data_IF_559622680832
#
_entry.id   IF_559622680832
#
_cell.length_a   1.000
_cell.length_b   1.000
_cell.length_c   1.000
_cell.angle_alpha   90.00
_cell.angle_beta   90.00
_cell.angle_gamma   90.00
#
_symmetry.space_group_name_H-M   'P 1'
#
loop_
_entity.id
_entity.type
_entity.pdbx_description
1 polymer ?
#
# COMPACT_ATOMS: atom_id res chain seq x y z
N UNK A 1 6.25 -32.16 -16.78
CA UNK A 1 5.33 -31.88 -16.82
C UNK A 1 5.08 -30.20 -17.12
N UNK A 2 5.40 -29.86 -18.90
CA UNK A 2 5.15 -29.01 -18.89
C UNK A 2 3.79 -27.75 -18.72
N UNK A 3 3.48 -27.11 -18.22
CA UNK A 3 2.00 -26.92 -18.11
C UNK A 3 1.56 -25.82 -19.40
N UNK A 4 0.46 -26.41 -19.85
CA UNK A 4 0.21 -25.67 -20.68
C UNK A 4 -0.45 -24.75 -20.34
N UNK A 5 0.48 -23.43 -20.81
CA UNK A 5 0.36 -21.84 -20.72
C UNK A 5 0.93 -21.51 -19.14
N UNK A 6 2.13 -21.41 -19.53
CA UNK A 6 2.99 -20.23 -18.33
C UNK A 6 2.71 -18.89 -18.74
N UNK A 7 1.77 -17.93 -18.38
CA UNK A 7 1.52 -16.49 -18.73
C UNK A 7 2.58 -15.70 -17.74
N UNK A 8 3.37 -15.40 -18.43
CA UNK A 8 4.35 -14.43 -17.68
C UNK A 8 3.87 -13.49 -16.93
N UNK A 9 4.60 -13.34 -16.04
CA UNK A 9 3.96 -12.44 -14.79
C UNK A 9 3.40 -10.92 -15.20
N UNK A 10 3.83 -10.88 -16.16
CA UNK A 10 3.88 -9.35 -16.96
C UNK A 10 1.91 -9.36 -17.60
N UNK A 11 2.29 -10.70 -18.20
CA UNK A 11 1.11 -10.47 -19.16
C UNK A 11 -0.49 -10.67 -18.14
N UNK A 12 0.23 -11.58 -16.90
CA UNK A 12 -0.81 -12.48 -16.68
C UNK A 12 -1.51 -11.02 -15.42
N UNK A 13 -0.63 -9.68 -14.86
CA UNK A 13 -0.69 -8.53 -14.54
C UNK A 13 -1.76 -7.33 -15.34
N UNK A 14 -1.46 -7.44 -16.42
CA UNK A 14 -1.73 -6.30 -17.51
C UNK A 14 -3.57 -7.40 -17.71
N UNK A 15 -3.79 -8.59 -18.02
CA UNK A 15 -5.12 -8.88 -17.67
C UNK A 15 -6.05 -8.75 -16.49
N UNK A 16 -5.11 -9.05 -15.34
CA UNK A 16 -5.55 -8.58 -13.94
C UNK A 16 -5.56 -7.19 -13.79
N UNK A 17 -5.02 -6.10 -14.17
CA UNK A 17 -5.95 -4.67 -14.35
C UNK A 17 -6.59 -4.29 -15.57
N UNK A 18 -6.70 -5.27 -16.49
CA UNK A 18 -8.08 -5.09 -17.67
C UNK A 18 -9.35 -5.58 -16.60
N UNK A 19 -9.45 -6.60 -16.23
CA UNK A 19 -10.41 -7.19 -15.53
C UNK A 19 -11.09 -6.42 -14.55
N UNK A 20 -9.73 -6.09 -13.64
CA UNK A 20 -10.11 -5.11 -12.83
C UNK A 20 -11.14 -3.83 -12.98
N UNK A 21 -10.38 -2.81 -14.08
CA UNK A 21 -10.96 -1.72 -14.60
C UNK A 21 -12.63 -2.26 -14.62
N UNK A 22 -12.89 -3.71 -15.63
CA UNK A 22 -14.42 -4.21 -16.02
C UNK A 22 -15.15 -3.85 -14.67
N UNK A 23 -14.70 -5.18 -13.40
CA UNK A 23 -15.38 -5.27 -12.08
C UNK A 23 -15.54 -3.48 -11.43
N UNK A 24 -14.61 -2.89 -11.39
CA UNK A 24 -15.23 -1.14 -11.06
C UNK A 24 -16.46 -0.84 -11.38
N UNK A 25 -16.78 -0.92 -12.90
CA UNK A 25 -18.46 -0.63 -13.04
C UNK A 25 -19.83 -1.89 -12.87
N UNK A 26 -19.15 -2.88 -11.81
CA UNK A 26 -20.18 -4.14 -12.35
C UNK A 26 -21.28 -3.26 -11.18
N UNK A 27 -22.35 -3.75 -11.34
CA UNK A 27 -23.44 -3.52 -10.30
C UNK A 27 -23.54 -4.93 -8.82
N UNK A 28 -23.87 -4.71 -7.83
CA UNK A 28 -23.51 -5.14 -6.80
C UNK A 28 -23.94 -7.02 -7.58
N UNK A 29 -25.23 -6.91 -8.18
CA UNK A 29 -26.18 -8.23 -8.36
C UNK A 29 -24.70 -9.11 -9.31
N UNK A 30 -23.66 -8.26 -10.47
CA UNK A 30 -22.95 -8.76 -11.24
C UNK A 30 -22.11 -9.02 -10.14
N UNK A 31 -21.39 -8.31 -9.66
CA UNK A 31 -20.46 -9.50 -8.11
C UNK A 31 -20.95 -10.16 -7.99
N UNK A 32 -22.23 -10.46 -7.48
CA UNK A 32 -22.43 -12.08 -6.72
C UNK A 32 -22.27 -13.15 -7.25
N UNK A 33 -22.16 -13.09 -9.27
CA UNK A 33 -22.11 -13.81 -10.06
C UNK A 33 -20.75 -14.24 -10.01
N UNK A 34 -19.89 -12.94 -10.13
CA UNK A 34 -18.10 -13.66 -10.23
C UNK A 34 -17.75 -14.19 -8.81
N UNK A 35 -18.57 -14.12 -7.49
CA UNK A 35 -18.14 -14.71 -6.28
C UNK A 35 -18.07 -16.28 -6.82
N UNK A 36 -18.83 -16.47 -7.21
CA UNK A 36 -18.58 -18.15 -8.08
C UNK A 36 -17.46 -19.03 -8.11
N UNK A 37 -16.65 -18.13 -8.98
CA UNK A 37 -15.83 -18.10 -9.62
C UNK A 37 -14.59 -18.06 -8.26
N UNK A 38 -14.55 -17.71 -7.18
CA UNK A 38 -13.80 -17.70 -6.21
C UNK A 38 -13.07 -19.62 -5.41
N UNK A 39 -14.25 -20.36 -5.82
CA UNK A 39 -13.91 -21.88 -5.93
C UNK A 39 -12.47 -22.04 -6.64
N UNK A 40 -12.14 -21.21 -7.89
CA UNK A 40 -11.46 -21.75 -8.85
C UNK A 40 -9.79 -20.81 -7.77
N UNK A 41 -8.87 -21.43 -8.04
CA UNK A 41 -7.49 -21.13 -7.50
C UNK A 41 -6.99 -19.94 -8.19
N UNK A 42 -7.33 -20.47 -9.74
CA UNK A 42 -6.40 -19.92 -10.59
C UNK A 42 -6.86 -18.34 -10.92
N UNK A 43 -8.54 -18.62 -10.45
CA UNK A 43 -9.27 -16.82 -10.34
C UNK A 43 -8.70 -16.26 -9.55
N UNK A 44 -8.47 -16.71 -8.22
CA UNK A 44 -8.39 -16.13 -6.78
C UNK A 44 -6.94 -15.53 -7.46
N UNK A 45 -5.84 -16.78 -7.79
CA UNK A 45 -4.52 -15.98 -8.13
C UNK A 45 -4.18 -14.73 -9.17
N UNK A 46 -5.63 -14.53 -10.48
CA UNK A 46 -5.46 -13.57 -11.30
C UNK A 46 -6.11 -12.38 -10.55
N UNK A 47 -7.36 -12.56 -9.32
CA UNK A 47 -8.30 -11.40 -8.93
C UNK A 47 -7.82 -10.74 -7.77
N UNK A 48 -6.95 -11.67 -6.77
CA UNK A 48 -6.88 -11.29 -5.22
C UNK A 48 -5.36 -10.95 -5.59
N UNK A 49 -4.64 -11.93 -5.87
CA UNK A 49 -3.23 -11.58 -5.54
C UNK A 49 -2.08 -11.24 -6.15
N UNK A 50 -2.55 -11.03 -7.58
CA UNK A 50 -1.63 -10.85 -8.84
C UNK A 50 -1.58 -9.36 -8.34
N UNK A 51 -2.32 -8.64 -8.85
CA UNK A 51 -3.18 -7.05 -8.78
C UNK A 51 -3.70 -6.82 -7.32
N UNK A 52 -2.85 -6.27 -6.44
CA UNK A 52 -3.54 -5.57 -5.18
C UNK A 52 -4.49 -4.32 -5.14
N UNK A 53 -5.72 -4.11 -5.59
CA UNK A 53 -6.56 -3.27 -5.74
C UNK A 53 -6.97 -2.05 -4.72
N UNK A 54 -5.86 -1.73 -4.00
CA UNK A 54 -6.23 -1.35 -2.78
C UNK A 54 -7.07 -0.12 -3.07
N UNK A 55 -7.29 0.98 -3.88
CA UNK A 55 -7.97 1.66 -4.40
C UNK A 55 -9.71 1.20 -4.49
N UNK A 56 -10.17 0.24 -4.50
CA UNK A 56 -11.19 -0.30 -4.71
C UNK A 56 -11.68 -1.42 -3.39
N UNK A 57 -10.46 -1.63 -2.05
CA UNK A 57 -10.95 -2.02 -0.74
C UNK A 57 -12.47 -1.76 -0.30
N UNK A 58 -12.90 -0.38 -0.92
CA UNK A 58 -13.99 -0.61 -0.44
C UNK A 58 -15.27 -0.35 -1.31
N UNK A 59 -15.07 -1.69 -2.84
CA UNK A 59 -15.89 -1.61 -3.41
C UNK A 59 -15.58 -3.07 -3.94
N UNK A 60 -15.89 -3.18 -5.13
CA UNK A 60 -14.95 -5.17 -5.77
C UNK A 60 -14.45 -5.32 -5.00
N UNK A 61 -13.27 -5.03 -4.80
CA UNK A 61 -11.90 -5.80 -4.43
C UNK A 61 -11.98 -6.04 -3.16
N UNK A 62 -12.07 -5.56 -2.14
CA UNK A 62 -12.72 -5.85 -0.54
C UNK A 62 -14.19 -6.72 -0.41
N UNK A 63 -14.71 -6.57 -1.42
CA UNK A 63 -16.11 -7.61 -1.63
C UNK A 63 -15.31 -8.73 -2.00
N UNK A 64 -14.80 -9.03 -3.00
CA UNK A 64 -14.13 -10.40 -3.25
C UNK A 64 -13.37 -10.86 -1.97
N UNK A 65 -12.57 -10.35 -1.35
CA UNK A 65 -11.88 -10.80 -0.45
C UNK A 65 -12.87 -11.39 0.97
N UNK A 66 -13.53 -10.27 1.12
CA UNK A 66 -14.83 -11.14 2.67
C UNK A 66 -15.57 -12.33 1.65
N UNK A 67 -15.85 -12.25 0.29
CA UNK A 67 -16.02 -13.48 -0.05
C UNK A 67 -15.08 -14.95 -0.05
N UNK A 68 -14.10 -14.62 -0.31
CA UNK A 68 -13.07 -15.73 -0.65
C UNK A 68 -12.71 -16.47 1.04
N UNK A 69 -12.92 -15.50 1.53
CA UNK A 69 -12.15 -15.79 3.45
C UNK A 69 -12.76 -17.13 3.92
N UNK A 70 -14.37 -17.58 3.31
CA UNK A 70 -14.83 -18.91 4.13
C UNK A 70 -14.35 -19.97 2.96
N UNK A 71 -13.65 -19.45 1.70
CA UNK A 71 -13.51 -20.69 0.79
C UNK A 71 -12.15 -21.34 1.15
N UNK A 72 -11.28 -20.35 0.85
CA UNK A 72 -9.77 -20.13 0.53
C UNK A 72 -9.27 -21.01 2.05
N UNK A 73 -8.23 -22.08 1.32
CA UNK A 73 -7.34 -22.96 2.69
C UNK A 73 -6.26 -23.07 2.92
N UNK A 74 -5.89 -22.65 2.10
CA UNK A 74 -4.21 -22.39 1.85
C UNK A 74 -3.74 -21.20 2.79
N UNK A 75 -2.64 -21.63 3.42
CA UNK A 75 -2.39 -20.97 4.26
C UNK A 75 -1.67 -19.09 4.33
N UNK A 76 -1.20 -19.26 2.76
CA UNK A 76 -0.80 -17.93 2.43
C UNK A 76 -1.96 -17.09 1.87
N UNK A 77 -2.93 -17.81 1.06
CA UNK A 77 -4.16 -17.21 0.82
C UNK A 77 -4.91 -16.26 1.88
N UNK A 78 -4.91 -17.45 3.36
CA UNK A 78 -6.03 -16.43 4.57
C UNK A 78 -4.96 -15.55 5.39
N UNK A 79 -3.74 -15.72 5.37
CA UNK A 79 -3.07 -14.86 6.01
C UNK A 79 -3.08 -13.62 4.87
N UNK A 80 -2.89 -13.63 3.70
CA UNK A 80 -3.03 -12.20 2.81
C UNK A 80 -4.52 -11.33 3.05
N UNK A 81 -5.35 -12.39 2.93
CA UNK A 81 -6.85 -12.20 3.02
C UNK A 81 -7.19 -11.41 4.76
N UNK A 82 -6.63 -12.29 5.32
CA UNK A 82 -6.86 -12.06 6.76
C UNK A 82 -6.17 -10.33 6.88
N UNK A 83 -4.80 -9.93 6.61
CA UNK A 83 -4.38 -8.48 6.86
C UNK A 83 -4.51 -7.66 5.94
N UNK A 84 -5.12 -7.89 4.40
CA UNK A 84 -5.76 -7.12 3.94
C UNK A 84 -7.73 -6.44 4.60
N UNK A 85 -7.94 -7.23 4.97
CA UNK A 85 -8.95 -7.03 5.50
C UNK A 85 -8.74 -6.50 6.80
N UNK A 86 -7.86 -6.60 7.95
CA UNK A 86 -7.54 -5.65 8.64
C UNK A 86 -7.07 -4.22 8.09
N UNK A 87 -6.45 -4.14 7.43
CA UNK A 87 -5.87 -2.79 6.55
C UNK A 87 -7.41 -2.44 6.08
N UNK A 88 -8.02 -2.86 5.57
CA UNK A 88 -9.58 -1.85 4.89
C UNK A 88 -10.39 -1.48 6.13
N UNK A 89 -10.44 -2.68 7.30
CA UNK A 89 -10.55 -1.95 8.78
C UNK A 89 -10.17 -0.71 9.09
N UNK A 90 -8.58 -0.50 8.87
CA UNK A 90 -7.77 0.26 9.55
C UNK A 90 -8.32 1.91 8.55
N UNK A 91 -8.12 1.72 7.25
CA UNK A 91 -7.99 2.91 6.53
C UNK A 91 -9.27 3.44 6.29
N UNK A 92 -11.01 2.87 6.91
CA UNK A 92 -12.02 3.37 7.28
C UNK A 92 -12.20 3.65 8.56
N UNK A 93 -11.47 3.60 9.73
CA UNK A 93 -11.30 3.61 10.96
C UNK A 93 -12.20 2.79 11.58
N UNK A 94 -12.34 1.05 11.29
CA UNK A 94 -13.07 0.42 12.06
C UNK A 94 -12.07 0.05 12.65
N UNK A 95 -12.41 -1.03 13.33
CA UNK A 95 -12.08 -1.92 14.48
C UNK A 95 -10.87 -3.10 13.70
N UNK A 96 -9.70 -2.92 14.13
CA UNK A 96 -8.85 -4.26 13.06
C UNK A 96 -9.24 -5.01 14.38
N UNK A 97 -10.16 -6.26 13.67
CA UNK A 97 -10.08 -7.45 15.10
C UNK A 97 -9.16 -8.47 14.62
N UNK A 98 -8.10 -8.83 14.45
CA UNK A 98 -7.42 -9.42 13.55
C UNK A 98 -5.90 -9.90 14.67
N UNK A 99 -6.12 -10.83 15.55
CA UNK A 99 -5.36 -11.47 16.60
C UNK A 99 -4.13 -11.82 15.71
N UNK A 100 -3.15 -10.75 15.35
CA UNK A 100 -2.17 -10.66 14.18
C UNK A 100 -0.88 -12.12 15.05
N UNK A 101 -0.76 -12.49 16.33
CA UNK A 101 -0.09 -13.67 16.91
C UNK A 101 -0.51 -14.89 16.24
N UNK A 102 -1.62 -14.81 16.38
CA UNK A 102 -2.68 -15.67 15.82
C UNK A 102 -2.58 -16.61 14.94
N UNK A 103 -2.05 -15.55 13.71
CA UNK A 103 -1.71 -15.99 12.28
C UNK A 103 -0.41 -16.56 12.05
N UNK A 104 -0.50 -17.55 11.08
CA UNK A 104 0.66 -17.97 10.90
C UNK A 104 1.77 -17.99 9.76
N UNK A 105 3.00 -17.51 10.05
CA UNK A 105 3.25 -17.03 8.96
C UNK A 105 4.34 -18.34 7.87
N UNK A 106 4.06 -18.58 6.83
CA UNK A 106 4.01 -19.65 5.97
C UNK A 106 5.64 -19.49 6.04
N UNK A 107 6.61 -20.65 5.77
CA UNK A 107 7.90 -20.86 5.99
C UNK A 107 8.19 -20.11 4.74
N UNK A 108 8.32 -20.23 3.59
CA UNK A 108 8.60 -19.40 2.19
C UNK A 108 7.77 -18.37 1.75
N UNK A 109 7.38 -17.76 3.11
CA UNK A 109 6.38 -16.22 3.16
C UNK A 109 7.15 -15.67 1.92
N UNK A 110 6.06 -14.45 1.08
CA UNK A 110 6.54 -13.79 0.11
C UNK A 110 7.08 -12.49 0.72
N UNK A 111 7.98 -12.07 0.34
CA UNK A 111 8.80 -11.05 1.15
C UNK A 111 7.46 -9.98 1.11
N UNK A 112 6.81 -9.32 0.14
CA UNK A 112 5.32 -8.38 0.68
C UNK A 112 4.30 -9.18 1.67
N UNK A 113 4.29 -10.29 1.46
CA UNK A 113 3.42 -10.31 2.45
C UNK A 113 4.13 -10.73 3.62
N UNK A 114 5.19 -10.94 4.48
CA UNK A 114 5.65 -10.85 5.44
C UNK A 114 6.03 -9.22 5.92
N UNK A 115 5.68 -8.11 4.78
CA UNK A 115 5.96 -7.10 5.09
C UNK A 115 4.69 -6.14 5.48
N UNK A 116 3.44 -6.87 5.23
CA UNK A 116 2.05 -6.46 5.26
C UNK A 116 2.00 -7.12 7.09
N UNK A 117 2.55 -8.60 7.30
CA UNK A 117 2.03 -8.83 8.59
C UNK A 117 2.61 -7.74 9.53
N UNK A 118 3.97 -7.86 9.25
CA UNK A 118 4.61 -6.86 10.38
C UNK A 118 4.05 -5.40 10.25
N UNK A 119 3.65 -4.46 9.36
CA UNK A 119 2.55 -3.28 9.42
C UNK A 119 1.35 -3.73 10.30
N UNK A 120 1.24 -4.47 10.21
CA UNK A 120 -0.70 -4.75 10.82
C UNK A 120 -0.13 -4.90 12.47
N UNK A 121 1.18 -5.30 12.76
CA UNK A 121 1.30 -5.60 13.85
C UNK A 121 1.85 -4.11 14.68
N UNK A 122 2.49 -3.52 13.72
CA UNK A 122 2.48 -2.25 14.28
C UNK A 122 0.61 -1.41 14.43
N UNK A 123 0.08 -1.64 13.77
CA UNK A 123 -1.52 -1.28 14.14
C UNK A 123 -2.22 -1.48 15.07
N UNK A 124 -1.87 -3.09 15.12
CA UNK A 124 -2.68 -3.86 16.35
C UNK A 124 -2.56 -3.83 17.37
N UNK A 125 -0.96 -3.42 17.63
CA UNK A 125 0.08 -3.63 18.96
C UNK A 125 0.55 -2.08 19.35
N UNK A 126 -0.05 -0.84 19.23
CA UNK A 126 0.63 0.25 19.19
C UNK A 126 1.09 0.69 20.37
N UNK A 127 1.49 -0.14 21.58
CA UNK A 127 2.30 -0.38 22.76
C UNK A 127 3.90 -0.72 22.54
N UNK A 128 3.51 -1.84 21.88
CA UNK A 128 4.67 -2.28 21.61
C UNK A 128 5.44 -1.89 20.40
N UNK A 129 5.05 -0.75 19.62
CA UNK A 129 5.20 -0.13 18.09
C UNK A 129 6.92 -0.49 18.36
N UNK A 130 7.89 -0.12 18.61
CA UNK A 130 9.41 0.46 19.13
C UNK A 130 9.87 -1.11 18.77
N UNK A 131 9.68 -2.18 20.04
CA UNK A 131 10.18 -3.51 19.48
C UNK A 131 9.69 -4.38 18.34
N UNK A 132 7.97 -4.32 18.25
CA UNK A 132 7.74 -4.69 16.76
C UNK A 132 8.77 -4.31 15.43
N UNK A 133 9.15 -2.80 15.66
CA UNK A 133 10.10 -2.47 14.57
C UNK A 133 11.39 -2.50 14.88
N UNK A 134 12.12 -2.91 15.88
CA UNK A 134 13.08 -3.42 16.26
C UNK A 134 13.67 -4.53 15.68
N UNK A 135 12.46 -5.93 15.61
CA UNK A 135 12.16 -6.84 15.83
C UNK A 135 12.28 -7.55 14.04
N UNK A 136 11.59 -6.79 13.68
CA UNK A 136 11.53 -6.20 11.56
C UNK A 136 12.85 -5.49 11.11
N UNK A 137 13.56 -4.98 12.17
CA UNK A 137 14.73 -4.69 11.27
C UNK A 137 15.46 -5.61 11.54
N UNK A 138 15.69 -6.24 12.31
CA UNK A 138 16.85 -8.28 12.17
C UNK A 138 16.33 -8.70 11.32
N UNK A 139 14.92 -9.17 11.27
CA UNK A 139 14.58 -10.01 10.03
C UNK A 139 14.49 -9.23 8.47
N UNK A 140 14.83 -7.76 8.38
CA UNK A 140 14.97 -7.57 7.11
C UNK A 140 16.62 -7.85 6.73
N UNK A 141 17.04 -7.48 7.77
CA UNK A 141 19.05 -7.83 7.52
C UNK A 141 19.24 -9.29 6.87
N UNK A 142 18.06 -10.15 6.69
CA UNK A 142 18.39 -11.50 6.74
C UNK A 142 18.02 -11.69 5.09
N UNK A 143 17.56 -10.82 4.64
CA UNK A 143 16.30 -10.60 3.14
C UNK A 143 16.55 -10.02 2.36
N UNK A 144 17.05 -11.11 0.89
CA UNK A 144 17.48 -9.30 0.15
C UNK A 144 16.79 -8.46 -0.62
N UNK A 145 15.08 -9.16 -0.86
CA UNK A 145 14.41 -8.33 -1.17
C UNK A 145 13.68 -7.29 -0.78
N UNK A 146 14.25 -6.19 0.11
CA UNK A 146 14.35 -5.20 0.36
C UNK A 146 12.84 -4.31 -0.01
N UNK A 147 12.82 -4.26 -0.86
CA UNK A 147 12.27 -3.66 -1.68
C UNK A 147 10.89 -3.98 -1.68
N UNK A 148 10.66 -4.86 -1.68
CA UNK A 148 9.46 -6.53 -1.44
C UNK A 148 8.80 -6.48 -0.19
N UNK A 149 9.86 -6.48 0.81
CA UNK A 149 9.64 -6.35 2.23
C UNK A 149 9.01 -5.23 2.47
N UNK A 150 9.70 -4.15 2.49
CA UNK A 150 9.11 -2.52 2.67
C UNK A 150 8.18 -1.95 1.90
N UNK A 151 7.18 -2.79 0.74
CA UNK A 151 6.40 -2.19 -0.01
C UNK A 151 5.07 -1.95 0.77
N UNK A 152 5.18 -2.67 1.72
CA UNK A 152 3.67 -2.26 2.38
C UNK A 152 3.81 -1.74 3.89
N UNK A 153 5.55 -2.18 4.31
CA UNK A 153 5.00 -1.21 5.29
C UNK A 153 5.92 0.01 5.62
N UNK A 154 6.44 0.90 4.70
CA UNK A 154 6.59 2.28 4.67
C UNK A 154 5.55 2.97 4.59
N UNK A 155 4.19 2.41 3.80
CA UNK A 155 3.38 3.00 3.72
C UNK A 155 2.13 3.17 4.94
N UNK A 156 2.27 2.03 5.92
CA UNK A 156 2.07 2.26 7.32
C UNK A 156 2.60 2.94 8.13
N UNK A 157 3.89 2.99 7.95
CA UNK A 157 4.75 4.08 9.00
C UNK A 157 4.35 5.88 8.37
N UNK A 158 3.93 5.77 7.23
CA UNK A 158 3.47 7.16 6.83
C UNK A 158 1.90 7.19 7.34
N UNK A 159 1.51 6.43 7.22
CA UNK A 159 0.28 6.61 8.52
C UNK A 159 -0.35 6.88 9.41
N UNK A 160 0.99 5.90 10.43
CA UNK A 160 1.26 6.16 11.76
C UNK A 160 1.86 7.45 12.37
N UNK A 161 2.40 7.94 11.32
CA UNK A 161 3.58 9.39 11.21
C UNK A 161 4.56 8.97 11.75
N UNK A 162 5.36 7.97 11.68
CA UNK A 162 6.60 7.27 12.33
C UNK A 162 7.66 7.67 10.99
N UNK A 163 7.73 8.91 10.94
CA UNK A 163 8.75 9.25 10.10
C UNK A 163 10.16 9.25 10.25
N UNK A 164 10.56 8.96 12.10
CA UNK A 164 11.79 8.73 12.34
C UNK A 164 12.12 7.25 12.37
N UNK A 165 10.88 6.47 12.41
CA UNK A 165 11.34 5.06 11.73
C UNK A 165 11.80 4.96 10.31
N UNK A 166 10.89 5.50 9.18
CA UNK A 166 11.55 5.59 8.09
C UNK A 166 12.87 5.99 7.58
N UNK A 167 13.08 7.34 8.40
CA UNK A 167 15.12 7.69 8.07
C UNK A 167 15.44 6.75 8.78
N UNK A 168 15.37 6.17 9.62
CA UNK A 168 16.04 5.03 9.92
C UNK A 168 16.35 3.66 9.23
N UNK A 169 15.14 3.31 8.81
CA UNK A 169 15.23 2.78 7.14
C UNK A 169 16.11 2.94 5.96
N UNK A 170 16.01 4.22 5.64
CA UNK A 170 16.64 4.97 4.80
C UNK A 170 18.36 4.79 5.10
N UNK A 171 18.59 5.21 6.10
CA UNK A 171 19.73 5.33 6.47
C UNK A 171 20.90 3.93 6.01
N UNK A 172 19.87 2.92 6.12
CA UNK A 172 20.47 1.03 6.50
C UNK A 172 20.28 0.82 5.06
N UNK A 173 19.07 1.21 3.83
CA UNK A 173 18.37 0.57 2.88
C UNK A 173 18.51 1.51 2.02
N UNK A 174 19.42 2.45 1.80
CA UNK A 174 19.09 3.82 0.79
C UNK A 174 19.07 2.78 -0.65
N UNK A 175 20.48 2.20 -0.95
CA UNK A 175 20.31 2.12 -1.82
C UNK A 175 19.47 0.75 -2.54
N UNK A 176 19.43 -0.13 -1.55
CA UNK A 176 18.12 -0.72 -1.86
C UNK A 176 16.62 -0.79 -2.10
N UNK A 177 16.22 0.79 -1.65
CA UNK A 177 15.09 0.84 -1.64
C UNK A 177 14.95 2.45 -3.09
N UNK A 178 16.09 2.20 -3.92
CA UNK A 178 16.46 3.53 -4.96
C UNK A 178 16.78 2.96 -5.74
N UNK A 179 17.11 2.11 -6.01
CA UNK A 179 18.01 1.72 -7.32
C UNK A 179 16.96 0.17 -7.63
N UNK A 180 17.27 0.51 -8.97
CA UNK A 180 15.97 -0.27 -9.63
C UNK A 180 16.33 -1.11 -10.87
N UNK A 181 16.25 -2.42 -11.14
CA UNK A 181 16.77 -2.94 -12.42
C UNK A 181 15.52 -3.66 -13.19
N UNK A 182 14.03 -2.99 -12.65
CA UNK A 182 12.58 -3.64 -13.10
C UNK A 182 11.74 -2.97 -13.58
N UNK A 183 10.68 -2.85 -14.33
CA UNK A 183 9.83 -1.91 -14.90
C UNK A 183 9.11 -2.04 -14.12
N UNK A 184 8.81 -3.30 -13.61
CA UNK A 184 7.28 -3.91 -12.76
C UNK A 184 7.21 -3.01 -10.96
N UNK A 185 8.50 -2.46 -10.92
CA UNK A 185 8.23 -2.12 -9.88
C UNK A 185 8.16 -0.53 -9.50
N UNK A 186 7.85 0.32 -10.37
CA UNK A 186 7.36 1.41 -10.56
C UNK A 186 6.63 1.59 -9.48
N UNK A 187 5.63 1.20 -9.09
CA UNK A 187 4.68 1.22 -8.18
C UNK A 187 5.30 1.15 -6.31
N UNK A 188 6.23 -0.10 -6.09
CA UNK A 188 6.93 0.00 -5.32
C UNK A 188 7.93 1.15 -4.60
N UNK A 189 8.68 1.83 -5.66
CA UNK A 189 9.25 3.55 -5.55
C UNK A 189 9.04 4.20 -5.10
N UNK A 190 7.28 4.26 -5.62
CA UNK A 190 6.64 5.77 -5.33
C UNK A 190 6.59 5.56 -3.66
N UNK A 191 6.41 4.93 -3.35
CA UNK A 191 6.39 4.47 -1.66
C UNK A 191 7.48 5.49 -1.20
N UNK A 192 8.80 4.56 -1.40
CA UNK A 192 10.04 5.05 -0.77
C UNK A 192 10.18 6.42 -1.39
N UNK A 193 9.70 6.96 -2.73
CA UNK A 193 9.98 8.17 -2.81
C UNK A 193 9.40 9.50 -2.06
N UNK A 194 7.81 9.20 -1.88
CA UNK A 194 6.79 9.77 -1.34
C UNK A 194 7.60 10.30 0.76
N UNK A 195 7.86 8.97 0.98
CA UNK A 195 8.13 8.35 2.58
C UNK A 195 9.99 9.15 2.82
N UNK A 196 10.49 9.08 1.35
CA UNK A 196 11.99 9.82 1.62
C UNK A 196 11.71 11.73 1.27
N UNK A 197 10.62 12.12 0.52
CA UNK A 197 10.25 13.38 1.10
C UNK A 197 9.50 13.55 2.25
N UNK A 198 9.19 12.84 2.77
CA UNK A 198 8.50 13.29 4.41
C UNK A 198 9.56 13.21 5.35
N UNK A 199 10.81 12.60 4.86
CA UNK A 199 12.45 12.37 5.79
C UNK A 199 12.55 14.05 5.25
N UNK A 200 12.84 14.09 4.42
CA UNK A 200 13.76 15.56 3.80
C UNK A 200 12.89 16.96 4.87
N UNK A 201 11.37 16.53 4.01
CA UNK A 201 10.42 17.83 5.01
C UNK A 201 10.21 17.81 6.10
N UNK A 202 10.85 17.04 7.29
CA UNK A 202 11.19 16.67 8.46
C UNK A 202 12.21 17.59 8.92
N UNK A 203 13.36 17.37 8.08
CA UNK A 203 14.35 17.68 8.39
C UNK A 203 14.96 18.65 7.93
N UNK A 204 14.06 19.24 7.68
CA UNK A 204 13.63 20.92 6.71
C UNK A 204 14.77 21.04 5.77
N UNK A 205 15.57 19.83 4.91
CA UNK A 205 15.73 19.75 3.90
C UNK A 205 14.93 19.72 2.40
N UNK A 206 14.25 20.69 2.06
CA UNK A 206 13.03 21.16 1.20
C UNK A 206 13.47 21.07 -0.20
N UNK A 207 14.64 21.33 -0.32
CA UNK A 207 15.36 22.12 -1.37
C UNK A 207 16.18 20.30 -2.14
N UNK A 208 15.55 19.51 -1.60
CA UNK A 208 16.02 17.93 -1.74
C UNK A 208 14.22 17.11 -2.49
N UNK A 209 13.18 18.25 -2.22
CA UNK A 209 12.20 17.11 -2.61
C UNK A 209 11.54 17.30 -3.53
N UNK A 210 11.72 18.29 -4.22
CA UNK A 210 11.55 18.73 -5.76
C UNK A 210 12.31 17.88 -7.06
N UNK A 211 13.40 17.05 -7.13
CA UNK A 211 14.29 15.93 -7.49
C UNK A 211 12.92 14.90 -6.97
N UNK A 212 12.72 14.44 -5.97
CA UNK A 212 11.67 13.57 -6.13
C UNK A 212 10.49 13.62 -6.62
N UNK A 213 10.05 14.37 -6.85
CA UNK A 213 8.82 15.08 -7.11
C UNK A 213 8.71 15.03 -8.50
N UNK A 214 9.61 14.93 -8.93
CA UNK A 214 9.80 14.79 -10.76
C UNK A 214 8.95 13.61 -11.56
N UNK A 215 9.63 12.54 -10.44
CA UNK A 215 9.48 10.92 -10.77
C UNK A 215 8.13 10.63 -10.88
N UNK A 216 7.00 11.41 -9.94
CA UNK A 216 5.69 11.43 -10.00
C UNK A 216 5.12 12.22 -11.41
N UNK A 217 6.03 12.91 -11.71
CA UNK A 217 5.29 14.14 -12.97
C UNK A 217 6.31 13.86 -14.33
N UNK A 218 6.96 13.13 -14.20
CA UNK A 218 7.82 12.20 -15.52
C UNK A 218 6.63 11.27 -15.91
N UNK A 219 6.07 10.17 -14.98
CA UNK A 219 5.32 8.98 -15.27
C UNK A 219 4.13 9.73 -15.96
N UNK A 220 3.72 9.75 -17.21
CA UNK A 220 2.33 10.56 -17.45
C UNK A 220 1.35 9.39 -17.37
N UNK A 221 1.43 8.21 -16.98
CA UNK A 221 0.45 7.46 -17.01
C UNK A 221 0.40 6.56 -15.74
N UNK A 222 -0.04 7.31 -14.59
CA UNK A 222 -0.04 6.71 -13.64
C UNK A 222 -1.04 5.21 -14.07
N UNK A 223 -0.87 4.29 -13.63
CA UNK A 223 -1.56 3.04 -13.92
C UNK A 223 -2.47 3.44 -12.61
N UNK A 224 -4.11 2.78 -13.62
CA UNK A 224 -5.00 2.70 -13.35
C UNK A 224 -6.00 2.90 -12.38
N UNK A 225 -5.35 2.36 -11.34
CA UNK A 225 -5.59 2.61 -9.99
C UNK A 225 -4.23 2.96 -8.55
N UNK A 226 -4.09 4.19 -8.73
CA UNK A 226 -3.30 5.35 -7.95
C UNK A 226 -3.58 5.82 -6.95
N UNK A 227 -4.93 6.33 -6.88
CA UNK A 227 -5.79 7.31 -5.82
C UNK A 227 -5.22 6.99 -4.62
N UNK A 228 -4.88 5.78 -3.81
CA UNK A 228 -4.11 5.49 -2.83
C UNK A 228 -2.89 6.30 -2.76
N UNK A 229 -1.81 5.74 -3.89
CA UNK A 229 -0.47 6.64 -3.69
C UNK A 229 -0.45 8.06 -3.65
N UNK A 230 -1.27 8.69 -4.51
CA UNK A 230 -2.03 9.82 -4.49
C UNK A 230 -2.21 10.65 -3.82
N UNK A 231 -2.96 9.73 -2.76
CA UNK A 231 -3.80 10.60 -1.06
C UNK A 231 -2.27 10.44 -0.26
N UNK A 232 -1.25 9.57 -0.59
CA UNK A 232 0.21 9.59 0.63
C UNK A 232 1.04 10.96 -0.01
N UNK A 233 0.86 10.86 -1.53
CA UNK A 233 1.87 11.86 -2.08
C UNK A 233 1.42 13.30 -1.85
N UNK A 234 0.11 13.38 -1.34
CA UNK A 234 -0.60 14.77 -1.33
C UNK A 234 -0.30 15.46 0.12
N UNK A 235 0.07 14.21 0.89
CA UNK A 235 0.59 14.48 2.16
C UNK A 235 2.07 15.53 1.89
N UNK A 236 2.97 14.59 1.77
CA UNK A 236 4.23 15.26 0.98
C UNK A 236 3.81 16.91 0.20
N UNK A 237 3.12 16.73 -0.85
CA UNK A 237 3.25 17.77 -1.24
C UNK A 237 2.74 18.96 -0.84
N UNK A 238 1.66 18.42 0.20
CA UNK A 238 0.93 20.08 1.00
C UNK A 238 1.98 20.70 1.89
N UNK A 239 2.89 19.35 2.44
CA UNK A 239 3.68 19.89 3.43
C UNK A 239 4.99 20.83 3.28
N UNK A 240 5.62 20.65 1.71
CA UNK A 240 6.60 20.93 0.75
C UNK A 240 5.30 22.40 0.74
N UNK A 241 4.22 22.41 0.07
CA UNK A 241 3.92 24.02 -0.50
C UNK A 241 3.31 24.79 0.37
N UNK A 242 2.93 24.03 2.06
CA UNK A 242 2.68 24.60 2.95
C UNK A 242 4.33 25.66 3.48
N UNK A 243 4.98 25.23 3.89
CA UNK A 243 6.53 25.73 3.89
C UNK A 243 6.69 26.71 3.09
N UNK A 244 6.62 26.70 1.86
CA UNK A 244 7.26 27.76 0.77
C UNK A 244 5.90 28.72 0.35
N UNK A 245 4.96 28.29 0.72
CA UNK A 245 4.22 29.53 -0.23
C UNK A 245 2.92 29.49 1.22
N UNK A 246 2.83 28.93 2.41
CA UNK A 246 1.85 29.40 3.56
C UNK A 246 0.29 28.66 2.76
N UNK A 247 -0.88 29.21 3.55
CA UNK A 247 -2.08 28.81 2.80
C UNK A 247 -2.52 29.46 1.49
N UNK A 248 -1.71 29.48 0.64
CA UNK A 248 -2.04 30.15 -0.69
C UNK A 248 -2.51 28.86 -1.50
N UNK A 249 -2.60 29.53 -2.73
CA UNK A 249 -3.29 29.03 -3.96
C UNK A 249 -3.09 27.55 -4.29
N UNK A 250 -1.35 26.96 -4.10
CA UNK A 250 -1.09 25.91 -4.63
C UNK A 250 -1.81 24.84 -3.80
N UNK A 251 -0.88 25.35 -1.75
CA UNK A 251 -1.15 24.26 -1.01
C UNK A 251 -2.97 24.14 -0.81
N UNK A 252 -3.86 24.99 -1.19
CA UNK A 252 -5.47 25.16 -1.17
C UNK A 252 -5.62 23.95 -2.19
N UNK A 253 -4.73 23.80 -3.35
CA UNK A 253 -5.75 23.48 -4.77
C UNK A 253 -4.75 21.68 -3.72
N UNK A 254 -4.05 21.11 -3.25
CA UNK A 254 -3.57 19.98 -2.87
C UNK A 254 -4.26 19.59 -1.62
N UNK A 255 -4.68 20.54 -0.84
CA UNK A 255 -5.75 20.00 -0.01
C UNK A 255 -7.00 19.68 -0.66
N UNK A 256 -7.82 20.10 -1.66
CA UNK A 256 -8.79 19.81 -2.19
C UNK A 256 -8.67 18.65 -2.60
N UNK A 257 -7.56 18.01 -3.61
CA UNK A 257 -7.22 16.72 -4.27
C UNK A 257 -7.16 15.96 -3.51
N UNK A 258 -6.48 15.76 -2.19
CA UNK A 258 -6.83 14.77 -1.29
C UNK A 258 -8.05 14.64 -0.53
N UNK A 259 -8.58 15.86 -0.19
CA UNK A 259 -9.69 15.15 0.32
C UNK A 259 -10.93 14.73 -0.89
N UNK A 260 -10.66 15.05 -2.15
CA UNK A 260 -11.87 14.51 -3.06
C UNK A 260 -11.18 12.91 -3.41
N UNK A 261 -10.17 12.89 -3.02
CA UNK A 261 -9.46 11.28 -3.40
C UNK A 261 -9.57 10.38 -2.33
N UNK A 262 -9.72 11.27 -1.03
CA UNK A 262 -10.14 10.43 0.56
C UNK A 262 -12.08 9.91 0.04
N UNK A 263 -12.25 11.01 -0.14
CA UNK A 263 -14.11 10.85 -0.17
C UNK A 263 -14.25 9.62 -1.57
N UNK A 264 -13.12 9.57 -2.81
CA UNK A 264 -13.70 9.06 -3.56
C UNK A 264 -13.12 6.91 -3.15
N UNK A 265 -12.11 7.45 -2.53
CA UNK A 265 -11.92 5.74 -1.94
C UNK A 265 -12.55 5.23 -1.23
N UNK A 266 -13.32 6.49 -0.32
CA UNK A 266 -14.09 5.51 0.72
C UNK A 266 -13.14 5.51 1.98
N UNK A 267 -12.26 6.36 1.62
CA UNK A 267 -11.33 5.69 3.15
C UNK A 267 -11.62 6.91 4.54
N UNK A 268 -12.23 6.79 5.29
CA UNK A 268 -12.19 7.97 6.31
C UNK A 268 -11.24 7.91 7.16
N UNK A 269 -10.48 7.55 7.24
CA UNK A 269 -9.01 7.73 7.71
C UNK A 269 -8.63 9.20 7.30
N UNK A 270 -8.81 8.75 6.37
CA UNK A 270 -8.21 10.44 5.42
C UNK A 270 -8.82 11.95 5.74
N UNK A 271 -8.42 12.29 6.90
CA UNK A 271 -9.60 13.55 7.37
C UNK A 271 -8.65 14.78 6.64
N UNK A 272 -9.21 15.82 7.02
CA UNK A 272 -8.32 17.46 6.54
C UNK A 272 -7.30 17.10 7.89
N UNK A 273 -7.64 17.03 9.44
CA UNK A 273 -6.74 17.18 10.41
C UNK A 273 -5.50 16.20 9.90
N UNK A 274 -5.97 14.79 9.97
CA UNK A 274 -4.45 13.82 9.22
C UNK A 274 -3.80 14.54 8.67
N UNK A 275 -3.82 15.22 7.43
CA UNK A 275 -3.29 16.04 6.73
C UNK A 275 -2.49 17.27 6.90
N UNK A 276 -3.54 18.16 8.08
CA UNK A 276 -2.84 19.59 8.79
C UNK A 276 -1.76 19.27 9.46
N UNK A 277 -2.32 18.22 10.38
CA UNK A 277 -1.21 17.95 11.90
C UNK A 277 -0.28 17.02 11.22
N UNK A 278 0.16 16.44 10.37
CA UNK A 278 0.69 15.20 9.91
C UNK A 278 2.18 15.48 10.92
N UNK A 279 2.84 16.33 10.35
CA UNK A 279 4.35 16.82 11.87
C UNK A 279 4.13 17.17 12.91
N UNK A 280 2.86 17.19 13.25
CA UNK A 280 2.26 17.61 14.77
C UNK A 280 2.42 16.89 16.12
#
# INVERSE_FOLDING_TARGET
NSPLFEVDRKEFAKISTSISKKLKSLSKKNLEWITLFLNCESFRNLMLYSYVDVDTLNAYYGYLLKKSLPIINQKDEILFTKLMLGFYNFVRNESVDISIDSLEIPENCHPILLGRYHSMKLISEPENSNQNFDEFLKISKKLDSKIELFQEYIPILILLKEVEKIEQIFNIYYNELMDYEHWDHIHIERYNLIALSLVYLKNDEYQLVPELFKYFSAASDFHVNDDYQKILYSIAKYHYHQKLFGEGKQTRKVKREYLQLAQKTGFSFFTESFLTDYFN
#
